data_IF_354337037123
#
_entry.id   IF_354337037123
#
_cell.length_a   1.000
_cell.length_b   1.000
_cell.length_c   1.000
_cell.angle_alpha   90.00
_cell.angle_beta   90.00
_cell.angle_gamma   90.00
#
_symmetry.space_group_name_H-M   'P 1'
#
loop_
_entity.id
_entity.type
_entity.pdbx_description
1 polymer ?
#
# COMPACT_ATOMS: atom_id res chain seq x y z
N UNK A 1 -7.47 24.42 -14.74
CA UNK A 1 -7.56 22.96 -14.86
C UNK A 1 -6.52 22.49 -13.35
N UNK A 2 -7.24 22.15 -11.89
CA UNK A 2 -6.58 21.34 -11.00
C UNK A 2 -6.65 20.16 -11.90
N UNK A 3 -4.69 19.52 -12.02
CA UNK A 3 -4.72 18.20 -12.38
C UNK A 3 -5.32 17.42 -11.02
N UNK A 4 -6.30 16.34 -11.27
CA UNK A 4 -7.02 15.64 -10.51
C UNK A 4 -6.05 14.42 -10.65
N UNK A 5 -4.58 14.82 -10.17
CA UNK A 5 -3.53 13.50 -10.03
C UNK A 5 -4.13 12.76 -8.66
N UNK A 6 -3.57 11.27 -8.66
CA UNK A 6 -4.24 10.86 -7.98
C UNK A 6 -3.17 11.02 -6.17
N UNK A 7 -3.59 11.09 -5.16
CA UNK A 7 -3.17 11.27 -3.83
C UNK A 7 -1.53 9.56 -3.87
N UNK A 8 -0.27 11.02 -3.86
CA UNK A 8 0.47 9.82 -3.97
C UNK A 8 0.33 8.92 -2.20
N UNK A 9 0.80 7.73 -2.26
CA UNK A 9 0.36 6.86 -1.29
C UNK A 9 1.70 5.72 -1.13
N UNK A 10 2.87 5.92 -1.74
CA UNK A 10 3.94 5.54 -1.94
C UNK A 10 4.49 5.62 -0.79
N UNK A 11 4.92 4.68 -0.26
CA UNK A 11 5.32 4.59 1.49
C UNK A 11 4.49 4.87 3.08
N UNK A 12 3.12 4.80 2.60
CA UNK A 12 2.29 5.01 3.30
C UNK A 12 1.88 3.13 3.80
N UNK A 13 1.34 3.31 5.04
CA UNK A 13 0.32 2.06 5.59
C UNK A 13 -0.84 1.61 4.17
N UNK A 14 -0.58 0.31 4.57
CA UNK A 14 -1.99 -0.31 3.14
C UNK A 14 -2.81 0.87 3.54
N UNK A 15 -3.51 0.65 4.84
CA UNK A 15 -4.62 1.00 5.55
C UNK A 15 -4.98 2.89 5.06
N UNK A 16 -3.87 3.60 4.82
CA UNK A 16 -3.53 4.70 5.15
C UNK A 16 -3.73 5.21 3.51
N UNK A 17 -3.20 3.98 2.82
CA UNK A 17 -3.23 4.23 1.19
C UNK A 17 -4.57 3.81 0.66
N UNK A 18 -5.26 3.18 1.22
CA UNK A 18 -6.72 2.92 0.71
C UNK A 18 -7.92 4.13 1.27
N UNK A 19 -7.77 4.85 2.71
CA UNK A 19 -8.11 5.56 3.19
C UNK A 19 -7.73 6.91 1.93
N UNK A 20 -6.77 7.23 1.65
CA UNK A 20 -6.72 8.42 1.03
C UNK A 20 -7.25 8.28 -0.49
N UNK A 21 -6.77 7.07 -1.42
CA UNK A 21 -7.68 6.87 -2.76
C UNK A 21 -8.87 6.71 -2.86
N UNK A 22 -9.53 6.47 -1.62
CA UNK A 22 -11.55 6.70 -1.08
C UNK A 22 -11.40 7.89 -1.21
N UNK A 23 -10.94 8.50 -0.24
CA UNK A 23 -11.01 10.28 0.00
C UNK A 23 -11.26 10.95 -1.43
N UNK A 24 -10.30 10.51 -2.44
CA UNK A 24 -9.65 11.15 -3.84
C UNK A 24 -10.84 10.43 -4.60
N UNK A 25 -11.69 9.67 -4.69
CA UNK A 25 -12.90 8.73 -5.49
C UNK A 25 -11.87 8.10 -6.62
N UNK A 26 -11.04 7.63 -6.03
CA UNK A 26 -10.24 6.78 -7.26
C UNK A 26 -11.04 5.21 -6.96
N UNK A 27 -10.91 4.75 -8.02
CA UNK A 27 -10.89 3.07 -7.75
C UNK A 27 -9.31 2.45 -7.59
N UNK A 28 -8.80 1.45 -7.00
CA UNK A 28 -7.78 1.15 -6.50
C UNK A 28 -7.77 -0.96 -6.47
N UNK A 29 -6.79 -1.39 -7.21
CA UNK A 29 -5.92 -2.18 -7.11
C UNK A 29 -5.24 -2.91 -6.18
N UNK A 30 -5.24 -3.75 -5.15
CA UNK A 30 -4.14 -4.08 -3.97
C UNK A 30 -3.16 -5.12 -4.39
N UNK A 31 -2.02 -5.45 -5.18
CA UNK A 31 -1.11 -6.62 -5.17
C UNK A 31 -0.46 -6.41 -4.26
N UNK A 32 -0.72 -7.72 -3.78
CA UNK A 32 0.70 -8.23 -2.61
C UNK A 32 2.22 -8.53 -2.88
N UNK A 33 3.20 -8.19 -2.74
CA UNK A 33 4.56 -9.21 -2.83
C UNK A 33 4.38 -10.27 -1.88
N UNK A 34 4.60 -11.52 -2.16
CA UNK A 34 4.52 -12.24 -1.13
C UNK A 34 6.10 -12.18 -0.29
N UNK A 35 5.97 -12.01 0.74
CA UNK A 35 6.83 -11.87 1.84
C UNK A 35 8.18 -12.94 1.16
N UNK A 36 9.42 -13.00 1.17
CA UNK A 36 10.76 -12.91 0.99
C UNK A 36 11.29 -14.23 1.82
N UNK A 37 10.40 -13.83 3.09
CA UNK A 37 11.00 -14.69 3.89
C UNK A 37 9.72 -15.73 4.83
N UNK A 38 9.94 -16.94 4.80
CA UNK A 38 9.42 -18.42 4.81
C UNK A 38 8.78 -17.95 6.43
N UNK A 39 7.32 -18.37 6.52
CA UNK A 39 6.72 -18.41 7.97
C UNK A 39 7.04 -18.13 9.07
N UNK A 40 6.42 -17.21 9.87
CA UNK A 40 6.30 -17.12 10.94
C UNK A 40 7.03 -17.20 11.98
N UNK A 41 8.10 -16.71 12.80
CA UNK A 41 8.45 -17.03 14.05
C UNK A 41 7.90 -15.87 15.18
N UNK A 42 7.19 -16.75 16.18
CA UNK A 42 5.71 -16.28 17.34
C UNK A 42 6.32 -14.90 17.79
N UNK A 43 5.79 -14.14 16.63
CA UNK A 43 5.59 -12.48 17.60
C UNK A 43 5.90 -11.06 16.48
N UNK A 44 6.46 -11.62 15.69
CA UNK A 44 6.54 -10.58 14.04
C UNK A 44 5.39 -10.11 13.78
N UNK A 45 4.53 -8.84 13.75
CA UNK A 45 3.80 -8.05 13.59
C UNK A 45 3.83 -7.42 12.32
N UNK A 46 3.79 -8.40 11.22
CA UNK A 46 4.29 -7.68 9.56
C UNK A 46 2.86 -6.58 8.85
N UNK A 47 3.47 -5.33 8.77
CA UNK A 47 3.19 -4.46 8.21
C UNK A 47 3.17 -4.28 6.82
N UNK A 48 1.87 -4.09 6.19
CA UNK A 48 2.11 -3.52 4.59
C UNK A 48 2.14 -2.47 4.43
N UNK A 49 2.97 -1.86 3.71
CA UNK A 49 3.23 -1.00 2.98
C UNK A 49 3.02 -1.08 1.59
N UNK A 50 3.03 0.30 0.94
CA UNK A 50 2.75 0.50 -0.48
C UNK A 50 4.26 0.66 -1.00
N UNK A 51 4.83 0.30 -1.80
CA UNK A 51 5.95 0.22 -2.20
C UNK A 51 5.84 0.42 -3.73
N UNK A 52 4.85 0.15 -4.60
CA UNK A 52 4.77 1.23 -5.87
C UNK A 52 3.42 1.76 -5.76
N UNK A 53 3.20 2.75 -6.61
CA UNK A 53 2.00 3.37 -7.20
C UNK A 53 2.20 3.00 -8.82
N UNK A 54 0.69 2.84 -9.26
CA UNK A 54 0.88 2.60 -10.88
C UNK A 54 -0.69 2.93 -11.34
N UNK A 55 -0.52 4.59 -11.86
CA UNK A 55 -1.61 4.98 -12.43
C UNK A 55 -2.46 4.42 -13.39
N UNK A 56 -3.61 4.08 -13.64
CA UNK A 56 -4.13 3.66 -14.72
C UNK A 56 -5.14 4.64 -15.49
N UNK A 57 -5.72 4.97 -16.66
CA UNK A 57 -6.47 5.78 -17.19
C UNK A 57 -8.34 5.41 -16.25
N UNK A 58 -8.80 6.59 -16.31
CA UNK A 58 -10.48 6.79 -15.80
C UNK A 58 -10.59 6.40 -14.09
N UNK A 59 -9.29 6.96 -13.25
CA UNK A 59 -9.20 7.05 -11.80
C UNK A 59 -9.01 5.82 -11.44
N UNK A 60 -8.35 5.45 -11.66
CA UNK A 60 -7.61 3.55 -11.60
C UNK A 60 -6.42 3.40 -11.01
N UNK A 61 -6.04 3.39 -9.89
CA UNK A 61 -4.60 3.05 -9.70
C UNK A 61 -4.32 1.88 -8.85
N UNK A 62 -3.21 1.14 -9.20
CA UNK A 62 -2.32 -0.05 -8.85
C UNK A 62 -1.81 0.47 -7.76
N UNK A 63 -2.06 -0.21 -6.50
CA UNK A 63 -0.62 -0.17 -5.42
C UNK A 63 -0.60 -1.49 -5.01
N UNK A 64 1.03 -1.42 -5.47
CA UNK A 64 1.42 -2.81 -4.89
C UNK A 64 1.88 -2.71 -3.48
N UNK A 65 1.38 -3.40 -2.53
CA UNK A 65 2.26 -3.50 -1.42
C UNK A 65 3.37 -4.83 -0.83
N UNK A 66 4.56 -4.43 0.20
CA UNK A 66 5.41 -4.92 0.41
C UNK A 66 4.87 -4.44 1.95
N UNK A 67 5.55 -6.21 2.76
CA UNK A 67 5.59 -6.32 4.18
C UNK A 67 7.27 -5.85 4.51
N UNK A 68 7.02 -5.24 5.34
CA UNK A 68 8.19 -4.92 6.48
C UNK A 68 7.72 -5.58 7.65
N UNK A 69 8.62 -6.53 8.05
CA UNK A 69 9.36 -7.11 9.62
C UNK A 69 9.36 -5.53 10.26
N UNK A 70 8.46 -5.33 11.17
CA UNK A 70 8.68 -5.10 12.51
C UNK A 70 8.63 -5.17 13.64
N UNK A 71 10.07 -5.13 14.37
CA UNK A 71 10.31 -6.15 15.57
C UNK A 71 10.24 -4.98 16.83
N UNK A 72 9.12 -5.51 17.26
CA UNK A 72 8.75 -4.72 18.38
C UNK A 72 9.73 -5.11 19.21
N UNK A 73 10.40 -3.89 19.72
CA UNK A 73 11.43 -3.86 20.89
C UNK A 73 10.63 -3.30 22.11
N UNK A 74 10.33 -4.73 22.62
CA UNK A 74 10.05 -4.44 23.80
C UNK A 74 11.23 -4.07 25.05
#
# INVERSE_FOLDING_TARGET
MKETDAPDVVSLPLEKAEEALREAHWEYEVRTVPPAYGKEDGGTTLKAYVGRQQLLPQHKAVITVMYKKRREVH
#
